data_IF_996445685500
#
_entry.id   IF_996445685500
#
_cell.length_a   1.000
_cell.length_b   1.000
_cell.length_c   1.000
_cell.angle_alpha   90.00
_cell.angle_beta   90.00
_cell.angle_gamma   90.00
#
_symmetry.space_group_name_H-M   'P 1'
#
loop_
_entity.id
_entity.type
_entity.pdbx_description
1 polymer ?
#
# COMPACT_ATOMS: atom_id res chain seq x y z
N UNK A 1 26.40 27.09 -24.64
CA UNK A 1 25.75 26.20 -23.79
C UNK A 1 25.78 26.97 -22.57
N UNK A 2 24.34 27.59 -21.89
CA UNK A 2 24.53 27.89 -20.53
C UNK A 2 24.30 26.55 -19.93
N UNK A 3 24.91 26.61 -19.07
CA UNK A 3 25.24 25.79 -17.76
C UNK A 3 23.88 25.80 -16.92
N UNK A 4 23.04 24.65 -17.61
CA UNK A 4 22.21 24.18 -16.86
C UNK A 4 22.39 24.55 -14.67
N UNK A 5 21.63 25.76 -14.21
CA UNK A 5 21.53 25.29 -12.78
C UNK A 5 21.26 23.85 -12.87
N UNK A 6 21.93 23.16 -12.07
CA UNK A 6 21.19 22.17 -12.02
C UNK A 6 21.01 21.67 -10.47
N UNK A 7 19.78 22.14 -10.04
CA UNK A 7 18.49 22.43 -9.13
C UNK A 7 18.17 21.18 -8.26
N UNK A 8 19.47 21.10 -7.26
CA UNK A 8 19.24 20.16 -6.25
C UNK A 8 17.90 19.29 -5.52
N UNK A 9 16.65 20.23 -5.53
CA UNK A 9 15.10 20.15 -5.23
C UNK A 9 14.77 18.55 -5.17
N UNK A 10 14.95 17.52 -6.00
CA UNK A 10 14.35 16.60 -5.71
C UNK A 10 14.93 15.97 -4.72
N UNK A 11 16.42 16.57 -3.92
CA UNK A 11 16.74 16.22 -2.58
C UNK A 11 15.60 16.41 -1.57
N UNK A 12 15.11 17.21 -1.71
CA UNK A 12 13.98 17.75 -0.28
C UNK A 12 12.54 16.70 -0.76
N UNK A 13 12.13 16.73 -2.02
CA UNK A 13 11.44 15.27 -2.27
C UNK A 13 11.31 14.12 -1.79
N UNK A 14 12.68 13.77 -2.16
CA UNK A 14 13.12 12.83 -1.41
C UNK A 14 13.20 12.57 -0.11
N UNK A 15 13.48 13.59 0.71
CA UNK A 15 13.56 13.89 1.73
C UNK A 15 12.15 13.64 2.69
N UNK A 16 11.08 14.36 1.87
CA UNK A 16 9.64 14.49 2.30
C UNK A 16 9.34 12.82 2.40
N UNK A 17 9.18 11.94 1.06
CA UNK A 17 9.22 10.99 1.20
C UNK A 17 9.30 10.07 1.51
N UNK A 18 10.69 9.46 2.07
CA UNK A 18 11.61 9.08 3.22
C UNK A 18 10.68 9.29 4.88
N UNK A 19 10.48 10.74 4.73
CA UNK A 19 9.48 10.58 6.50
C UNK A 19 8.30 10.02 6.04
N UNK A 20 7.58 10.17 5.20
CA UNK A 20 6.73 9.88 5.29
C UNK A 20 6.40 8.53 4.78
N UNK A 21 7.33 7.40 4.68
CA UNK A 21 7.47 6.42 4.72
C UNK A 21 7.77 5.81 5.98
N UNK A 22 8.37 6.24 6.86
CA UNK A 22 8.61 5.86 8.48
C UNK A 22 7.39 6.42 9.17
N UNK A 23 6.44 7.14 9.01
CA UNK A 23 5.15 7.69 9.37
C UNK A 23 4.62 6.41 8.95
N UNK A 24 4.10 6.05 7.90
CA UNK A 24 3.20 4.86 7.29
C UNK A 24 3.44 3.54 7.70
N UNK A 25 4.48 3.17 7.84
CA UNK A 25 5.20 1.77 7.88
C UNK A 25 4.57 0.92 9.68
N UNK A 26 4.10 1.97 10.65
CA UNK A 26 2.74 0.79 11.64
C UNK A 26 2.18 0.95 11.64
N UNK A 27 0.76 1.66 10.65
CA UNK A 27 -0.06 2.11 10.47
C UNK A 27 -0.76 0.62 10.35
N UNK A 28 -0.55 -0.75 8.89
CA UNK A 28 -0.91 -1.44 8.71
C UNK A 28 -0.53 -3.02 9.31
N UNK A 29 0.87 -3.04 10.13
CA UNK A 29 1.00 -4.56 10.72
C UNK A 29 0.18 -4.26 12.32
N UNK A 30 0.29 -3.04 12.66
CA UNK A 30 -0.41 -2.62 14.41
C UNK A 30 -2.00 -2.91 14.21
N UNK A 31 -2.36 -2.40 12.63
CA UNK A 31 -4.03 -2.69 12.88
C UNK A 31 -4.26 -4.25 12.69
N UNK A 32 -3.65 -4.95 11.42
CA UNK A 32 -3.82 -6.14 11.54
C UNK A 32 -3.71 -6.92 12.88
N UNK A 33 -2.51 -6.71 13.51
CA UNK A 33 -2.04 -7.12 14.82
C UNK A 33 -3.25 -7.04 15.75
N UNK A 34 -3.71 -6.33 15.68
CA UNK A 34 -4.84 -5.70 17.00
C UNK A 34 -6.16 -6.51 16.39
N UNK A 35 -6.68 -6.20 15.03
CA UNK A 35 -7.79 -7.03 14.31
C UNK A 35 -7.38 -8.35 14.78
N UNK A 36 -6.63 -9.22 14.52
CA UNK A 36 -6.42 -10.91 14.65
C UNK A 36 -6.03 -10.90 16.35
N UNK A 37 -5.77 -10.16 17.06
CA UNK A 37 -5.42 -10.54 18.54
C UNK A 37 -6.97 -9.94 19.30
N UNK A 38 -7.89 -9.71 18.75
CA UNK A 38 -9.68 -9.28 19.42
C UNK A 38 -10.37 -9.51 18.57
N UNK A 39 -10.59 -10.36 17.46
CA UNK A 39 -11.32 -10.74 17.13
C UNK A 39 -11.67 -12.19 16.82
N UNK A 40 -12.97 -13.01 16.49
CA UNK A 40 -12.76 -14.34 16.35
C UNK A 40 -12.27 -14.92 15.09
N UNK A 41 -11.11 -16.11 14.82
CA UNK A 41 -10.91 -16.64 14.03
C UNK A 41 -11.76 -16.91 12.55
N UNK A 42 -12.93 -16.88 13.14
CA UNK A 42 -13.65 -17.23 12.37
C UNK A 42 -14.09 -15.66 11.19
N UNK A 43 -14.46 -14.58 12.20
CA UNK A 43 -14.51 -13.28 11.36
C UNK A 43 -13.49 -12.27 10.80
N UNK A 44 -12.16 -13.22 11.45
CA UNK A 44 -10.63 -12.21 11.55
C UNK A 44 -10.34 -12.15 9.63
N UNK A 45 -11.07 -12.90 8.35
CA UNK A 45 -10.98 -12.74 7.09
C UNK A 45 -11.84 -11.95 6.20
N UNK A 46 -12.89 -11.45 7.00
CA UNK A 46 -13.57 -10.58 6.46
C UNK A 46 -13.58 -9.16 7.08
N UNK A 47 -13.05 -8.96 8.48
CA UNK A 47 -12.72 -7.95 9.19
C UNK A 47 -11.11 -7.11 8.62
N UNK A 48 -10.34 -7.91 8.31
CA UNK A 48 -8.95 -8.19 7.26
C UNK A 48 -9.32 -7.16 5.43
N UNK A 49 -10.60 -8.01 5.01
CA UNK A 49 -11.30 -7.50 3.57
C UNK A 49 -11.92 -6.34 3.62
N UNK A 50 -12.44 -5.93 4.86
CA UNK A 50 -13.72 -4.81 5.22
C UNK A 50 -12.59 -3.81 4.99
N UNK A 51 -11.37 -3.76 6.16
CA UNK A 51 -10.54 -2.94 6.36
C UNK A 51 -9.07 -2.60 5.32
N UNK A 52 -8.78 -3.70 4.39
CA UNK A 52 -8.45 -3.18 3.49
C UNK A 52 -9.44 -2.55 1.99
N UNK A 53 -9.82 -3.10 2.42
CA UNK A 53 -11.46 -2.49 1.09
C UNK A 53 -11.90 -0.79 1.36
N UNK A 54 -11.83 -0.23 2.79
CA UNK A 54 -11.89 0.44 3.24
C UNK A 54 -9.98 1.44 2.49
N UNK A 55 -9.00 1.01 3.10
CA UNK A 55 -7.72 1.41 3.27
C UNK A 55 -7.53 2.14 1.15
N UNK A 56 -8.43 1.05 0.37
CA UNK A 56 -8.82 0.85 -1.19
C UNK A 56 -9.01 2.37 -1.47
N UNK A 57 -10.28 2.67 -0.68
CA UNK A 57 -10.52 4.79 -1.18
C UNK A 57 -9.82 5.57 -1.10
N UNK A 58 -8.73 4.93 -0.13
CA UNK A 58 -7.38 6.17 0.19
C UNK A 58 -6.81 6.68 -1.53
N UNK A 59 -6.45 5.40 -1.91
CA UNK A 59 -5.80 5.74 -3.62
C UNK A 59 -7.29 6.49 -4.42
N UNK A 60 -8.10 5.71 -4.35
CA UNK A 60 -9.27 6.24 -4.80
C UNK A 60 -9.15 7.97 -4.94
N UNK A 61 -9.75 8.28 -3.61
CA UNK A 61 -10.10 9.84 -3.32
C UNK A 61 -7.93 10.36 -3.93
N UNK A 62 -7.18 9.50 -3.58
CA UNK A 62 -5.65 10.05 -4.14
C UNK A 62 -6.04 10.58 -5.49
N UNK A 63 -6.17 9.62 -6.20
CA UNK A 63 -6.17 9.69 -7.82
C UNK A 63 -7.74 10.54 -7.91
N UNK A 64 -8.40 10.99 -7.63
CA UNK A 64 -9.51 11.97 -7.88
C UNK A 64 -9.07 13.23 -7.42
N UNK A 65 -8.33 13.50 -6.34
CA UNK A 65 -7.65 14.97 -5.62
C UNK A 65 -6.42 15.03 -6.92
N UNK A 66 -5.58 14.21 -7.26
CA UNK A 66 -4.78 14.54 -7.93
C UNK A 66 -5.22 14.63 -9.72
N UNK A 67 -6.49 14.55 -9.85
CA UNK A 67 -6.87 14.87 -11.37
C UNK A 67 -7.53 15.99 -11.14
N UNK A 68 -7.93 16.56 -9.72
CA UNK A 68 -8.53 18.13 -9.53
C UNK A 68 -7.19 18.88 -9.69
N UNK A 69 -6.45 18.42 -8.89
CA UNK A 69 -4.70 19.43 -8.75
C UNK A 69 -4.10 19.56 -10.00
N UNK A 70 -3.93 18.36 -10.94
CA UNK A 70 -3.73 18.49 -12.18
C UNK A 70 -4.55 18.78 -13.80
N UNK A 71 -5.85 19.54 -12.97
CA UNK A 71 -6.11 20.62 -13.88
C UNK A 71 -5.96 22.10 -14.01
N UNK A 72 -5.38 22.34 -12.22
CA UNK A 72 -4.99 23.70 -12.36
C UNK A 72 -3.36 23.98 -12.46
N UNK A 73 -3.36 24.83 -13.41
CA UNK A 73 -1.96 24.93 -13.91
C UNK A 73 -1.03 25.17 -12.52
N UNK A 74 0.31 24.74 -12.48
CA UNK A 74 1.37 24.77 -11.77
C UNK A 74 1.44 26.08 -10.71
N UNK A 75 1.53 27.06 -11.55
CA UNK A 75 1.60 28.79 -10.95
C UNK A 75 0.24 29.59 -10.73
N UNK A 76 -0.93 28.91 -10.02
CA UNK A 76 -2.01 29.35 -10.06
C UNK A 76 -1.66 30.52 -9.59
N UNK A 77 -2.25 31.51 -9.63
CA UNK A 77 -2.62 32.80 -9.15
C UNK A 77 -1.10 33.87 -9.57
N UNK A 78 -0.24 33.09 -10.12
CA UNK A 78 0.73 34.07 -10.53
C UNK A 78 0.63 34.60 -12.09
N UNK A 79 -0.08 33.60 -13.12
CA UNK A 79 0.37 33.60 -13.90
C UNK A 79 -1.49 34.06 -14.75
N UNK A 80 -1.92 34.57 -15.28
CA UNK A 80 -2.88 34.79 -16.03
C UNK A 80 -2.85 33.54 -17.89
N UNK A 81 -4.03 32.83 -17.40
CA UNK A 81 -4.06 31.69 -18.13
C UNK A 81 -4.41 32.00 -19.78
N UNK A 82 -5.24 33.53 -19.90
CA UNK A 82 -5.20 34.24 -20.81
C UNK A 82 -4.24 34.91 -21.80
N UNK A 83 -2.82 34.71 -21.08
CA UNK A 83 -1.88 34.99 -21.69
C UNK A 83 -0.72 33.96 -22.42
N UNK A 84 -1.01 32.44 -22.10
CA UNK A 84 -0.76 31.58 -22.49
C UNK A 84 -1.16 30.91 -23.04
N UNK A 85 -0.38 30.35 -24.37
CA UNK A 85 -1.13 28.97 -25.51
C UNK A 85 -1.22 27.90 -25.18
N UNK A 86 -1.09 27.53 -23.62
CA UNK A 86 -0.81 26.06 -23.59
C UNK A 86 -2.25 25.78 -22.69
N UNK A 87 -2.40 24.29 -23.31
CA UNK A 87 -3.46 23.11 -23.21
C UNK A 87 -3.07 22.21 -21.75
N UNK A 88 -4.51 22.04 -21.04
CA UNK A 88 -3.86 20.91 -20.13
C UNK A 88 -3.47 19.72 -21.08
N UNK A 89 -3.73 19.40 -22.16
CA UNK A 89 -2.86 18.37 -23.20
C UNK A 89 -1.46 18.55 -23.96
N UNK A 90 -1.13 19.87 -23.64
CA UNK A 90 -0.06 20.45 -24.19
C UNK A 90 0.79 19.70 -23.26
N UNK A 91 1.96 18.64 -23.75
CA UNK A 91 3.41 18.25 -22.81
C UNK A 91 3.43 19.34 -21.80
N UNK A 92 3.57 20.30 -22.16
CA UNK A 92 3.97 21.72 -21.15
C UNK A 92 3.65 22.34 -20.18
N UNK A 93 2.16 21.53 -19.89
CA UNK A 93 1.16 21.46 -19.18
C UNK A 93 1.67 20.72 -17.82
N UNK A 94 2.06 21.52 -16.52
CA UNK A 94 2.32 21.01 -15.18
C UNK A 94 1.09 21.37 -14.33
N UNK A 95 0.39 20.09 -13.63
CA UNK A 95 -0.68 20.32 -12.87
C UNK A 95 0.31 21.10 -11.56
N UNK A 96 -0.82 21.90 -10.79
CA UNK A 96 -0.60 21.73 -9.44
C UNK A 96 -0.66 20.80 -8.58
N UNK A 97 0.29 19.74 -8.44
CA UNK A 97 1.19 18.60 -8.07
C UNK A 97 1.22 18.92 -6.38
N UNK A 98 2.18 20.41 -5.98
CA UNK A 98 2.04 20.15 -4.55
C UNK A 98 0.78 20.78 -4.02
N UNK A 99 -0.17 20.97 -3.95
CA UNK A 99 -1.61 21.33 -3.56
C UNK A 99 -2.17 19.68 -3.00
N UNK A 100 -1.51 19.03 -3.67
CA UNK A 100 -1.92 17.44 -3.11
C UNK A 100 -1.16 17.00 -1.53
N UNK A 101 0.15 17.46 -2.09
CA UNK A 101 1.13 17.34 -0.39
C UNK A 101 -0.21 17.72 0.74
N UNK A 102 -0.08 19.29 0.30
CA UNK A 102 -0.67 19.89 1.58
C UNK A 102 -2.38 19.52 2.15
N UNK A 103 -3.11 18.99 0.92
CA UNK A 103 -4.22 18.51 1.81
C UNK A 103 -4.50 17.13 2.18
N UNK A 104 -3.21 16.25 1.70
CA UNK A 104 -2.95 15.10 2.02
C UNK A 104 -2.60 15.42 3.75
N UNK A 105 -1.60 16.13 3.76
CA UNK A 105 -1.26 16.44 5.11
C UNK A 105 -2.28 16.86 5.86
N UNK A 106 -2.66 18.18 5.92
CA UNK A 106 -4.29 18.18 6.65
C UNK A 106 -5.06 17.66 7.06
N UNK A 107 -5.55 16.23 5.72
CA UNK A 107 -6.31 15.22 6.79
C UNK A 107 -5.44 14.40 7.43
N UNK A 108 -4.61 13.97 6.98
CA UNK A 108 -3.40 13.03 7.94
C UNK A 108 -3.73 13.89 9.37
N UNK A 109 -2.94 14.87 9.37
CA UNK A 109 -3.23 15.14 10.75
C UNK A 109 -4.38 15.45 11.57
N UNK A 110 -5.47 15.32 10.84
CA UNK A 110 -6.69 15.47 11.03
C UNK A 110 -7.49 14.11 11.98
N UNK A 111 -6.76 12.94 10.69
CA UNK A 111 -7.46 11.91 10.77
C UNK A 111 -6.09 10.78 12.43
N UNK A 112 -5.66 11.53 12.99
CA UNK A 112 -4.21 11.48 14.19
C UNK A 112 -5.08 11.64 15.31
N UNK A 113 -5.53 12.86 14.77
CA UNK A 113 -6.48 13.40 16.41
C UNK A 113 -7.38 12.40 17.19
N UNK A 114 -8.35 11.91 16.77
CA UNK A 114 -9.45 10.18 17.24
C UNK A 114 -8.02 9.37 17.57
N UNK A 115 -7.36 8.98 17.50
CA UNK A 115 -5.72 7.90 17.87
C UNK A 115 -5.48 8.81 19.55
N UNK A 116 -5.36 9.37 19.45
CA UNK A 116 -5.15 10.18 20.84
C UNK A 116 -5.78 10.19 21.52
N UNK A 117 -7.63 10.53 21.47
CA UNK A 117 -8.63 9.63 22.32
C UNK A 117 -8.21 7.79 22.55
N UNK A 118 -7.73 7.49 22.03
CA UNK A 118 -7.89 6.18 22.50
C UNK A 118 -7.13 5.49 24.10
N UNK A 119 -8.11 4.62 24.78
CA UNK A 119 -7.53 4.21 25.88
C UNK A 119 -5.83 3.55 25.66
N UNK A 120 -5.45 4.09 26.68
CA UNK A 120 -3.75 2.98 26.78
C UNK A 120 -3.78 1.22 26.92
N UNK A 121 -4.87 1.22 27.28
CA UNK A 121 -4.95 -0.77 27.50
C UNK A 121 -6.39 -0.92 26.84
N UNK A 122 -6.72 -2.09 25.92
CA UNK A 122 -8.17 -2.69 25.76
C UNK A 122 -7.97 -3.64 26.62
N UNK A 123 -8.87 -3.79 27.53
CA UNK A 123 -9.50 -5.15 27.94
C UNK A 123 -9.59 -6.49 26.98
N UNK A 124 -8.45 -7.51 26.89
CA UNK A 124 -8.66 -8.69 25.93
C UNK A 124 -9.97 -9.43 26.69
N UNK A 125 -10.55 -9.81 25.54
CA UNK A 125 -11.99 -10.63 26.00
C UNK A 125 -11.16 -12.09 27.04
N UNK A 126 -11.94 -12.42 27.96
CA UNK A 126 -11.67 -13.24 28.78
C UNK A 126 -11.59 -14.76 28.87
N UNK A 127 -12.23 -14.66 27.10
CA UNK A 127 -11.95 -16.53 26.66
C UNK A 127 -10.80 -16.86 26.18
N UNK A 128 -10.14 -15.83 25.57
CA UNK A 128 -8.72 -16.19 25.44
C UNK A 128 -7.95 -16.98 26.49
N UNK A 129 -8.26 -17.04 27.71
CA UNK A 129 -7.22 -17.64 28.38
C UNK A 129 -7.53 -19.10 28.87
N UNK A 130 -7.80 -19.57 27.81
CA UNK A 130 -8.29 -21.46 27.70
C UNK A 130 -7.50 -21.65 27.02
N UNK A 131 -6.21 -20.88 26.32
CA UNK A 131 -5.10 -21.44 25.20
C UNK A 131 -3.82 -20.74 26.51
N UNK A 132 -3.68 -21.65 27.50
CA UNK A 132 -2.55 -21.39 28.92
C UNK A 132 -1.58 -22.58 28.66
N UNK A 133 -1.92 -23.16 27.05
CA UNK A 133 -0.85 -24.46 27.01
C UNK A 133 0.48 -23.69 26.07
N UNK A 134 0.25 -22.81 25.30
CA UNK A 134 1.45 -22.24 24.84
C UNK A 134 2.22 -21.27 26.06
N UNK A 135 1.63 -20.56 26.61
CA UNK A 135 2.89 -19.48 28.00
C UNK A 135 3.02 -20.60 28.66
N UNK A 136 2.96 -22.26 29.20
CA UNK A 136 3.08 -23.32 29.92
C UNK A 136 4.32 -23.85 29.41
N UNK A 137 4.69 -23.86 27.89
CA UNK A 137 5.75 -24.41 27.26
C UNK A 137 6.99 -23.89 27.10
N UNK A 138 6.70 -22.24 27.46
CA UNK A 138 7.48 -21.50 27.48
C UNK A 138 8.13 -21.51 28.94
N UNK A 139 7.67 -21.58 29.64
CA UNK A 139 7.52 -21.83 31.45
C UNK A 139 8.72 -23.27 31.89
N UNK A 140 7.74 -24.10 30.84
CA UNK A 140 8.65 -25.45 31.54
C UNK A 140 10.07 -25.77 30.64
N UNK A 141 10.92 -24.89 29.96
CA UNK A 141 12.16 -24.59 29.65
C UNK A 141 13.30 -24.06 30.72
N UNK A 142 12.60 -23.50 31.47
CA UNK A 142 13.04 -22.42 32.70
C UNK A 142 13.46 -23.35 33.71
N UNK A 143 12.57 -24.74 33.73
CA UNK A 143 12.53 -24.97 35.74
C UNK A 143 13.32 -26.06 35.54
N UNK A 144 14.86 -26.10 34.95
CA UNK A 144 15.66 -27.38 35.68
C UNK A 144 16.78 -26.81 35.49
N UNK A 145 17.38 -25.71 37.04
CA UNK A 145 18.24 -25.54 37.84
C UNK A 145 17.96 -25.06 39.03
N UNK A 146 17.52 -25.86 39.77
CA UNK A 146 17.91 -25.30 41.01
C UNK A 146 19.48 -25.26 41.87
N UNK A 147 19.56 -23.72 41.55
CA UNK A 147 20.38 -23.67 43.49
C UNK A 147 20.68 -21.97 43.10
N UNK A 148 20.43 -21.31 43.81
CA UNK A 148 21.11 -20.17 44.80
C UNK A 148 21.36 -19.09 44.04
N UNK A 149 20.85 -17.40 44.21
CA UNK A 149 21.26 -16.45 44.93
C UNK A 149 20.84 -15.20 44.17
N UNK A 150 20.79 -14.40 44.75
CA UNK A 150 19.62 -12.67 44.39
C UNK A 150 19.53 -12.23 43.49
N UNK A 151 18.71 -11.79 43.12
CA UNK A 151 18.09 -11.00 42.03
C UNK A 151 18.95 -10.03 41.47
N UNK A 152 19.81 -10.04 40.49
CA UNK A 152 20.85 -9.28 40.43
C UNK A 152 20.25 -8.65 38.71
N UNK A 153 19.81 -7.16 39.25
CA UNK A 153 19.04 -6.38 38.22
C UNK A 153 20.08 -6.68 36.58
N UNK A 154 19.59 -7.45 35.68
CA UNK A 154 20.22 -7.85 34.03
C UNK A 154 20.82 -6.61 33.67
N UNK A 155 21.84 -6.08 33.09
CA UNK A 155 21.92 -5.04 32.50
C UNK A 155 21.09 -4.64 31.27
N UNK A 156 20.31 -3.45 30.86
CA UNK A 156 19.60 -2.93 29.93
C UNK A 156 19.87 -3.76 28.50
N UNK A 157 21.60 -3.65 28.46
CA UNK A 157 22.26 -3.80 27.08
C UNK A 157 22.09 -5.38 26.51
N UNK A 158 21.64 -6.13 27.52
CA UNK A 158 21.93 -7.43 27.78
C UNK A 158 20.51 -8.59 27.16
N UNK A 159 19.42 -7.08 28.11
CA UNK A 159 18.21 -7.85 27.16
C UNK A 159 18.14 -7.11 25.77
N UNK A 160 18.27 -6.01 25.10
CA UNK A 160 18.06 -5.76 24.27
C UNK A 160 19.12 -6.68 23.20
N UNK A 161 20.37 -7.67 22.98
CA UNK A 161 20.79 -8.03 22.58
C UNK A 161 20.52 -9.80 22.76
N UNK A 162 19.63 -10.19 23.67
CA UNK A 162 18.90 -11.59 23.96
C UNK A 162 17.70 -11.22 22.83
N UNK A 163 16.79 -10.15 22.99
CA UNK A 163 15.67 -9.94 21.90
C UNK A 163 16.04 -9.47 20.34
N UNK A 164 17.31 -8.86 20.16
CA UNK A 164 17.56 -9.30 19.04
C UNK A 164 18.24 -10.52 18.09
N UNK A 165 18.65 -11.03 19.66
CA UNK A 165 18.76 -12.52 18.77
C UNK A 165 17.65 -13.49 18.96
N UNK A 166 17.00 -13.26 19.38
CA UNK A 166 15.50 -14.38 19.56
C UNK A 166 15.00 -13.61 18.00
N UNK A 167 14.76 -12.29 17.70
CA UNK A 167 13.99 -12.10 16.58
C UNK A 167 14.89 -12.27 15.41
N UNK A 168 16.16 -12.08 15.44
CA UNK A 168 16.75 -12.59 13.66
C UNK A 168 16.98 -13.96 14.14
N UNK A 169 16.83 -15.14 14.86
CA UNK A 169 16.62 -16.52 15.24
C UNK A 169 15.36 -16.77 14.76
N UNK A 170 14.06 -16.10 15.18
CA UNK A 170 12.72 -16.33 14.27
C UNK A 170 12.69 -16.29 13.11
N UNK A 171 13.06 -14.74 12.79
CA UNK A 171 13.35 -14.11 11.19
C UNK A 171 13.98 -15.44 10.25
N UNK A 172 14.85 -16.05 10.95
CA UNK A 172 15.79 -17.21 10.11
C UNK A 172 14.93 -17.97 9.59
N UNK A 173 13.52 -18.65 11.27
CA UNK A 173 13.33 -19.41 10.61
C UNK A 173 12.10 -19.43 10.12
N UNK A 174 11.58 -17.92 10.27
CA UNK A 174 10.58 -17.61 9.28
C UNK A 174 10.57 -17.95 7.53
N UNK A 175 12.17 -17.27 7.56
CA UNK A 175 12.28 -17.22 5.87
C UNK A 175 13.08 -18.23 5.33
N UNK A 176 13.73 -19.46 6.69
CA UNK A 176 14.10 -20.77 6.01
C UNK A 176 13.01 -21.74 5.71
N UNK A 177 11.72 -21.22 6.31
CA UNK A 177 9.80 -22.00 5.70
C UNK A 177 10.51 -21.84 3.92
N UNK A 178 10.43 -22.84 3.72
CA UNK A 178 10.18 -22.30 2.21
C UNK A 178 8.63 -22.07 1.88
N UNK A 179 7.82 -22.76 1.98
CA UNK A 179 6.56 -22.14 1.64
C UNK A 179 6.37 -20.83 2.22
N UNK A 180 6.30 -20.27 3.25
CA UNK A 180 6.27 -18.75 3.59
C UNK A 180 7.52 -18.55 2.41
N UNK A 181 8.16 -18.38 2.32
CA UNK A 181 9.16 -17.78 1.27
C UNK A 181 9.06 -17.78 -0.30
N UNK A 182 8.37 -18.78 -0.29
CA UNK A 182 7.42 -18.80 -1.93
C UNK A 182 6.47 -18.16 -1.57
N UNK A 183 5.63 -18.39 -0.68
CA UNK A 183 4.15 -17.39 -0.74
C UNK A 183 4.71 -15.30 -0.94
N UNK A 184 5.87 -15.22 -0.13
CA UNK A 184 6.29 -14.08 0.21
C UNK A 184 7.18 -13.27 -1.36
N UNK A 185 7.79 -14.05 -2.27
CA UNK A 185 8.24 -13.83 -3.34
C UNK A 185 7.14 -13.55 -4.00
N UNK A 186 5.97 -14.62 -4.31
CA UNK A 186 5.15 -14.35 -5.01
C UNK A 186 4.02 -12.90 -4.96
N UNK A 187 3.70 -12.64 -3.55
CA UNK A 187 3.22 -11.81 -3.19
C UNK A 187 3.85 -10.17 -3.22
N UNK A 188 4.95 -10.53 -3.35
CA UNK A 188 6.22 -9.47 -3.44
C UNK A 188 6.23 -9.16 -5.13
N UNK A 189 5.59 -10.38 -5.63
CA UNK A 189 5.97 -10.07 -7.42
C UNK A 189 4.89 -9.23 -7.46
N UNK A 190 3.15 -10.07 -7.09
CA UNK A 190 1.76 -9.65 -7.06
C UNK A 190 2.28 -7.85 -6.70
N UNK A 191 2.02 -7.72 -5.78
CA UNK A 191 2.01 -5.91 -5.13
C UNK A 191 2.89 -5.36 -6.47
N UNK A 192 4.37 -5.63 -6.82
CA UNK A 192 4.89 -4.65 -7.55
C UNK A 192 4.53 -4.61 -8.28
N UNK A 193 3.96 -5.54 -9.12
CA UNK A 193 3.03 -5.08 -10.75
C UNK A 193 1.99 -4.81 -10.44
N UNK A 194 0.97 -4.87 -9.57
CA UNK A 194 -0.01 -3.71 -9.05
C UNK A 194 0.39 -2.38 -8.99
N UNK A 195 1.61 -2.03 -7.95
CA UNK A 195 1.79 -0.64 -7.87
C UNK A 195 2.66 -0.06 -9.50
N UNK A 196 3.07 -0.81 -9.94
CA UNK A 196 3.58 -0.62 -11.06
C UNK A 196 3.12 -0.31 -12.32
N UNK A 197 1.68 -1.48 -12.12
CA UNK A 197 0.65 -0.86 -13.00
C UNK A 197 -0.43 0.48 -13.11
N UNK A 198 -0.53 0.64 -11.39
CA UNK A 198 -1.06 2.16 -11.37
C UNK A 198 -0.50 3.30 -11.73
N UNK A 199 1.26 3.14 -11.43
CA UNK A 199 1.85 4.39 -10.98
C UNK A 199 2.02 4.78 -12.53
N UNK A 200 2.08 4.08 -13.32
CA UNK A 200 3.19 3.80 -15.07
C UNK A 200 1.69 4.32 -16.27
N UNK A 201 0.47 3.53 -15.91
CA UNK A 201 -0.63 3.40 -16.28
C UNK A 201 -1.50 4.87 -16.83
N UNK A 202 -1.59 5.55 -15.99
CA UNK A 202 -1.74 7.36 -16.08
C UNK A 202 -0.93 7.78 -17.38
N UNK A 203 0.77 7.46 -16.49
CA UNK A 203 1.40 8.42 -17.25
C UNK A 203 1.78 7.24 -19.05
N UNK A 204 1.39 6.24 -19.16
CA UNK A 204 1.49 5.60 -20.58
C UNK A 204 0.13 6.00 -20.88
N UNK A 205 -0.87 6.43 -20.48
CA UNK A 205 -2.16 6.91 -20.98
C UNK A 205 -1.77 8.41 -22.06
N UNK A 206 -1.14 9.49 -20.59
CA UNK A 206 -0.63 10.70 -21.52
C UNK A 206 0.05 10.63 -22.72
N UNK A 207 1.42 9.70 -22.44
CA UNK A 207 2.01 9.73 -23.85
C UNK A 207 1.73 8.88 -25.07
N UNK A 208 0.92 7.84 -25.23
CA UNK A 208 0.72 6.61 -25.84
C UNK A 208 -0.63 7.29 -26.50
N UNK A 209 -1.36 7.65 -26.01
CA UNK A 209 -3.18 8.33 -26.09
C UNK A 209 -3.22 10.06 -26.18
N UNK A 210 -2.06 11.05 -25.50
CA UNK A 210 -2.09 12.12 -26.08
C UNK A 210 -3.29 12.87 -25.04
N UNK A 211 -3.83 12.29 -23.79
CA UNK A 211 -4.74 12.13 -22.62
C UNK A 211 -4.17 13.07 -21.73
N UNK A 212 -4.99 14.41 -21.43
CA UNK A 212 -4.64 15.24 -20.18
C UNK A 212 -4.07 14.31 -18.95
N UNK A 213 -3.03 14.90 -18.17
CA UNK A 213 -3.08 14.04 -16.42
C UNK A 213 -4.34 14.00 -15.84
N UNK A 214 -4.99 15.08 -16.08
CA UNK A 214 -6.05 14.99 -15.05
C UNK A 214 -7.45 14.08 -15.77
N UNK A 215 -7.51 13.91 -16.98
CA UNK A 215 -8.07 12.91 -17.31
C UNK A 215 -7.56 11.44 -17.05
N UNK A 216 -6.70 11.09 -17.54
CA UNK A 216 -5.93 10.13 -16.75
C UNK A 216 -6.00 9.74 -15.18
N UNK A 217 -5.63 10.25 -14.43
CA UNK A 217 -6.25 10.23 -13.24
C UNK A 217 -7.47 9.74 -12.64
N UNK A 218 -8.34 10.35 -13.23
CA UNK A 218 -9.60 10.09 -12.87
C UNK A 218 -10.13 9.16 -13.50
N UNK A 219 -9.44 8.33 -14.63
CA UNK A 219 -10.04 7.38 -15.39
C UNK A 219 -9.80 5.92 -14.51
N UNK A 220 -8.21 6.04 -13.99
CA UNK A 220 -8.04 5.15 -12.94
C UNK A 220 -8.60 5.17 -11.86
N UNK A 221 -8.74 6.21 -11.12
CA UNK A 221 -9.48 6.57 -9.84
C UNK A 221 -11.20 6.02 -10.15
N UNK A 222 -11.43 6.16 -11.08
CA UNK A 222 -13.08 5.84 -10.77
C UNK A 222 -13.25 4.83 -11.83
N UNK A 223 -12.39 3.90 -12.81
CA UNK A 223 -12.72 2.51 -13.37
C UNK A 223 -11.74 1.63 -12.89
N UNK A 224 -10.28 1.77 -12.84
CA UNK A 224 -9.34 0.42 -12.41
C UNK A 224 -9.55 0.25 -11.06
N UNK A 225 -9.53 1.07 -10.03
CA UNK A 225 -9.80 1.03 -8.56
C UNK A 225 -10.69 0.30 -7.73
N UNK A 226 -11.94 0.85 -8.23
CA UNK A 226 -13.09 0.21 -7.22
C UNK A 226 -13.85 -1.09 -7.52
N UNK A 227 -13.22 -1.87 -8.96
CA UNK A 227 -13.22 -3.70 -8.98
C UNK A 227 -12.20 -3.57 -8.28
N UNK A 228 -11.12 -3.30 -7.88
CA UNK A 228 -9.65 -3.84 -7.03
C UNK A 228 -10.65 -3.95 -5.26
N UNK A 229 -11.22 -2.81 -4.97
CA UNK A 229 -12.09 -2.80 -3.60
C UNK A 229 -13.33 -4.31 -3.49
N UNK A 230 -13.73 -3.84 -4.67
CA UNK A 230 -14.60 -5.00 -4.95
C UNK A 230 -14.40 -6.32 -4.47
N UNK A 231 -13.11 -7.01 -5.49
CA UNK A 231 -12.49 -8.03 -5.49
C UNK A 231 -12.17 -8.56 -4.00
N UNK A 232 -11.67 -7.28 -3.15
CA UNK A 232 -11.12 -7.43 -1.88
C UNK A 232 -11.66 -7.92 -1.37
N UNK A 233 -13.44 -7.69 -1.43
CA UNK A 233 -14.66 -7.79 -0.08
C UNK A 233 -14.66 -8.45 -0.28
N UNK A 234 -15.07 -9.15 -1.75
CA UNK A 234 -15.89 -10.39 -2.50
C UNK A 234 -15.33 -11.65 -1.90
N UNK A 235 -13.69 -11.15 -1.82
CA UNK A 235 -12.44 -12.48 -1.68
C UNK A 235 -12.61 -12.80 -0.43
N UNK A 236 -12.39 -11.70 0.30
CA UNK A 236 -12.71 -11.92 2.42
C UNK A 236 -14.58 -12.69 2.53
N UNK A 237 -15.31 -12.32 1.82
CA UNK A 237 -16.90 -12.91 1.93
C UNK A 237 -17.00 -13.87 1.56
N UNK A 238 -16.30 -14.52 0.41
CA UNK A 238 -15.99 -15.66 -0.10
C UNK A 238 -15.70 -16.70 0.72
N UNK A 239 -14.23 -16.31 1.32
CA UNK A 239 -13.48 -16.98 2.15
C UNK A 239 -14.13 -17.54 3.63
N UNK A 240 -15.12 -16.46 4.37
CA UNK A 240 -16.03 -17.17 5.46
C UNK A 240 -17.12 -17.65 5.10
N UNK A 241 -18.21 -17.42 3.86
CA UNK A 241 -19.20 -18.66 3.61
C UNK A 241 -18.63 -19.35 3.30
N UNK A 242 -17.54 -20.15 2.62
CA UNK A 242 -17.22 -21.29 2.48
C UNK A 242 -16.62 -22.09 3.33
N UNK A 243 -16.21 -21.17 4.51
CA UNK A 243 -15.32 -21.60 5.25
C UNK A 243 -13.81 -22.03 5.01
N UNK A 244 -13.48 -21.40 4.00
CA UNK A 244 -12.32 -21.93 3.01
C UNK A 244 -11.33 -22.46 4.16
N UNK A 245 -10.40 -23.65 4.36
CA UNK A 245 -9.29 -24.19 4.70
C UNK A 245 -8.13 -24.06 3.52
N UNK A 246 -7.23 -24.07 3.87
CA UNK A 246 -5.72 -23.42 3.22
C UNK A 246 -5.49 -23.67 1.92
N UNK A 247 -6.08 -25.44 1.74
CA UNK A 247 -5.72 -26.00 0.42
C UNK A 247 -6.91 -25.08 -0.79
N UNK A 248 -8.01 -25.20 0.16
CA UNK A 248 -9.03 -24.39 -1.24
C UNK A 248 -8.70 -23.20 -1.49
N UNK A 249 -8.25 -22.67 -0.53
CA UNK A 249 -7.98 -20.87 -0.92
C UNK A 249 -6.80 -20.76 -1.56
N UNK A 250 -5.96 -21.38 -1.79
CA UNK A 250 -5.01 -21.47 -2.49
C UNK A 250 -5.15 -21.84 -3.71
N UNK A 251 -6.03 -23.06 -4.12
CA UNK A 251 -6.65 -23.40 -5.30
C UNK A 251 -7.72 -22.01 -5.86
N UNK A 252 -8.53 -21.47 -5.00
CA UNK A 252 -9.20 -19.92 -5.46
C UNK A 252 -8.51 -19.45 -6.21
N UNK A 253 -7.11 -19.35 -4.89
CA UNK A 253 -6.16 -18.02 -5.46
C UNK A 253 -5.56 -18.16 -6.98
N UNK A 254 -4.93 -19.52 -7.13
CA UNK A 254 -4.42 -19.86 -8.22
C UNK A 254 -5.44 -19.87 -9.49
N UNK A 255 -6.86 -20.00 -9.37
CA UNK A 255 -7.22 -19.96 -10.23
C UNK A 255 -7.54 -18.85 -10.46
N UNK A 256 -8.02 -17.57 -9.87
CA UNK A 256 -8.26 -16.49 -10.02
C UNK A 256 -6.86 -15.56 -10.58
N UNK A 257 -5.51 -15.86 -10.61
CA UNK A 257 -5.00 -15.24 -10.65
C UNK A 257 -4.70 -15.71 -12.25
N UNK A 258 -4.81 -17.22 -12.53
CA UNK A 258 -4.94 -17.59 -13.91
C UNK A 258 -5.86 -16.89 -15.04
N UNK A 259 -7.24 -16.86 -14.26
CA UNK A 259 -8.08 -16.35 -15.08
C UNK A 259 -7.95 -14.86 -15.16
N UNK A 260 -7.44 -13.93 -14.33
CA UNK A 260 -6.99 -12.52 -14.52
C UNK A 260 -5.90 -12.45 -15.83
N UNK A 261 -4.81 -13.04 -15.98
CA UNK A 261 -4.17 -13.20 -16.75
C UNK A 261 -4.15 -13.73 -17.81
N UNK A 262 -5.73 -14.75 -17.96
CA UNK A 262 -6.19 -14.87 -19.44
C UNK A 262 -6.89 -13.29 -20.31
N UNK A 263 -7.52 -12.40 -19.20
CA UNK A 263 -8.12 -11.51 -19.71
C UNK A 263 -7.21 -10.17 -19.57
N UNK A 264 -6.06 -10.51 -19.12
CA UNK A 264 -4.89 -9.17 -19.23
C UNK A 264 -4.28 -9.46 -21.05
N UNK A 265 -4.13 -10.66 -21.03
CA UNK A 265 -3.98 -11.21 -22.13
C UNK A 265 -4.65 -10.88 -23.11
N UNK A 266 -6.40 -10.81 -23.32
CA UNK A 266 -7.25 -10.33 -24.06
C UNK A 266 -7.28 -8.94 -24.42
N UNK A 267 -6.58 -7.98 -23.60
CA UNK A 267 -6.42 -6.96 -23.64
C UNK A 267 -5.62 -6.46 -24.92
N UNK A 268 -4.55 -7.04 -25.18
CA UNK A 268 -3.88 -6.98 -26.60
C UNK A 268 -4.23 -6.82 -27.87
N UNK A 269 -5.24 -7.48 -27.92
CA UNK A 269 -6.37 -7.37 -29.26
C UNK A 269 -7.39 -6.44 -29.18
N UNK A 270 -7.24 -5.60 -27.98
CA UNK A 270 -8.13 -4.47 -28.14
C UNK A 270 -7.50 -2.73 -28.23
N UNK A 271 -7.38 -2.40 -29.63
CA UNK A 271 -6.41 -1.08 -29.66
C UNK A 271 -7.70 -0.11 -29.73
N UNK A 272 -6.54 0.90 -29.64
CA UNK A 272 -7.19 2.67 -29.73
C UNK A 272 -5.72 3.44 -30.76
N UNK A 273 -6.33 4.23 -31.26
CA UNK A 273 -5.66 5.13 -32.27
C UNK A 273 -4.73 5.94 -31.46
N UNK A 274 -3.39 5.73 -31.45
CA UNK A 274 -2.26 6.45 -30.77
C UNK A 274 -1.94 8.02 -31.38
N UNK A 275 -1.65 8.83 -30.23
CA UNK A 275 -1.35 10.04 -30.63
C UNK A 275 -0.47 10.52 -31.81
N UNK A 276 -1.09 11.24 -32.45
CA UNK A 276 -0.04 12.12 -33.52
C UNK A 276 0.51 12.59 -33.79
N UNK A 277 2.17 12.51 -33.18
CA UNK A 277 3.07 13.01 -33.29
C UNK A 277 3.77 13.62 -35.03
N UNK A 278 4.04 14.90 -34.80
CA UNK A 278 4.73 15.52 -36.18
C UNK A 278 5.86 15.10 -36.39
N UNK A 279 6.19 14.68 -37.42
CA UNK A 279 7.42 13.51 -38.09
C UNK A 279 7.91 12.48 -37.69
N UNK A 280 6.56 11.58 -37.18
CA UNK A 280 6.73 10.28 -36.72
C UNK A 280 5.32 9.31 -37.39
N UNK A 281 4.55 9.91 -37.06
CA UNK A 281 2.85 9.70 -37.51
C UNK A 281 2.44 10.46 -38.27
N UNK A 282 2.48 11.65 -38.49
CA UNK A 282 2.20 12.61 -39.46
C UNK A 282 3.15 13.70 -40.12
N UNK A 283 2.93 14.06 -41.21
CA UNK A 283 4.01 14.58 -42.04
C UNK A 283 4.04 16.13 -41.04
N UNK A 284 5.36 16.67 -41.20
CA UNK A 284 5.43 17.92 -40.54
C UNK A 284 4.89 19.28 -41.53
N UNK A 285 4.08 18.79 -42.56
CA UNK A 285 3.55 20.28 -43.48
C UNK A 285 2.18 19.77 -42.86
#
# INVERSE_FOLDING_TARGET
>A
CEKEPSSYMWIYILLGNMLRGIGETPITPLGISYLDDFAKEEDVPVYVACLHTIAMLGPMAGFLLGSLCAKLYVDIGFVDLGSITITPQDSRWVGAWWLGFLIGGVISFIAAIPFCFLPKSLKKPEEANKDKTSHALLQHRGATKNTLSPAKSKPRNQLIYLFLLDFCTSLKKVLSNRMYFTLLCCSLLQFSSFIGFLTYKPKYMEQQYGQSTSKSNLLIGLTSLPPVGIGIFLGGLIMKKYKMGIIAATKFAFTMSFLSYVITLSHFFVGCDNHMIAGMTVSYE
#
